data_IF_221295295643
#
_entry.id   IF_221295295643
#
_cell.length_a   1.000
_cell.length_b   1.000
_cell.length_c   1.000
_cell.angle_alpha   90.00
_cell.angle_beta   90.00
_cell.angle_gamma   90.00
#
_symmetry.space_group_name_H-M   'P 1'
#
loop_
_entity.id
_entity.type
_entity.pdbx_description
1 polymer ?
#
# COMPACT_ATOMS: atom_id res chain seq x y z
N UNK A 1 19.18 -13.66 19.39
CA UNK A 1 19.37 -11.85 19.59
C UNK A 1 17.74 -11.55 20.37
N UNK A 2 17.76 -11.03 21.65
CA UNK A 2 16.44 -10.44 22.59
C UNK A 2 15.42 -10.35 21.17
N UNK A 3 14.33 -10.79 22.51
CA UNK A 3 13.01 -10.99 21.46
C UNK A 3 12.56 -9.45 22.14
N UNK A 4 12.83 -8.42 21.26
CA UNK A 4 11.95 -7.35 21.92
C UNK A 4 10.80 -7.16 22.49
N UNK A 5 10.17 -6.60 24.03
CA UNK A 5 9.26 -6.62 24.13
C UNK A 5 7.98 -5.65 23.49
N UNK A 6 7.86 -6.01 22.68
CA UNK A 6 6.37 -5.37 21.89
C UNK A 6 5.09 -5.65 23.12
N UNK A 7 5.08 -4.26 23.93
CA UNK A 7 4.43 -4.47 24.67
C UNK A 7 2.76 -4.43 24.56
N UNK A 8 1.96 -5.46 25.07
CA UNK A 8 0.82 -4.88 25.26
C UNK A 8 -0.38 -4.60 24.15
N UNK A 9 -0.08 -4.27 23.50
CA UNK A 9 -1.05 -3.74 22.59
C UNK A 9 -1.56 -4.30 21.05
N UNK A 10 -3.00 -3.80 20.99
CA UNK A 10 -3.54 -4.57 19.76
C UNK A 10 -2.54 -4.44 18.45
N UNK A 11 -2.51 -5.40 17.37
CA UNK A 11 -1.82 -5.54 16.04
C UNK A 11 -2.25 -4.62 15.28
N UNK A 12 -3.53 -3.46 15.19
CA UNK A 12 -3.95 -2.47 14.72
C UNK A 12 -3.26 -1.35 15.38
N UNK A 13 -2.84 -0.88 17.05
CA UNK A 13 -1.41 -0.13 17.83
C UNK A 13 -0.35 -0.40 17.46
N UNK A 14 0.14 -1.14 17.04
CA UNK A 14 1.50 -1.61 16.94
C UNK A 14 1.64 -1.52 15.44
N UNK A 15 0.53 -1.43 14.31
CA UNK A 15 0.49 -0.74 13.01
C UNK A 15 1.14 0.61 13.04
N UNK A 16 -0.15 1.12 13.66
CA UNK A 16 -0.42 3.20 14.00
C UNK A 16 0.83 3.26 14.20
N UNK A 17 1.42 2.79 15.36
CA UNK A 17 2.79 3.08 15.95
C UNK A 17 3.93 3.05 15.08
N UNK A 18 4.12 2.23 14.09
CA UNK A 18 5.22 2.03 12.70
C UNK A 18 4.86 3.12 11.81
N UNK A 19 3.32 3.64 11.30
CA UNK A 19 3.27 4.49 10.35
C UNK A 19 3.40 5.87 10.97
N UNK A 20 3.15 5.67 12.24
CA UNK A 20 3.44 7.52 12.78
C UNK A 20 5.44 7.58 13.02
N UNK A 21 5.89 6.69 13.43
CA UNK A 21 7.28 6.26 13.60
C UNK A 21 8.17 6.63 11.98
N UNK A 22 7.36 6.32 10.76
CA UNK A 22 7.73 6.19 9.26
C UNK A 22 7.35 7.63 8.81
N UNK A 23 6.27 8.43 9.19
CA UNK A 23 5.70 9.14 8.79
C UNK A 23 6.73 10.44 9.30
N UNK A 24 7.00 10.79 10.45
CA UNK A 24 8.04 11.55 11.27
C UNK A 24 9.36 11.32 10.74
N UNK A 25 9.94 10.08 10.71
CA UNK A 25 11.16 10.30 9.88
C UNK A 25 11.43 10.91 8.40
N UNK A 26 10.61 10.59 7.68
CA UNK A 26 9.79 10.93 6.26
C UNK A 26 9.79 11.88 6.32
N UNK A 27 9.36 13.16 6.75
CA UNK A 27 9.45 14.61 7.41
C UNK A 27 10.28 14.79 7.61
N UNK A 28 11.09 14.36 8.95
CA UNK A 28 12.08 14.98 8.93
C UNK A 28 13.97 15.06 7.82
N UNK A 29 13.61 13.83 7.01
CA UNK A 29 14.71 13.05 5.96
C UNK A 29 14.33 14.05 5.02
N UNK A 30 13.33 14.22 4.29
CA UNK A 30 12.96 14.76 2.97
C UNK A 30 11.79 16.20 3.31
N UNK A 31 11.70 16.55 4.01
CA UNK A 31 10.81 17.41 4.15
C UNK A 31 9.17 17.50 3.47
N UNK A 32 8.49 18.66 3.22
CA UNK A 32 7.38 18.93 2.65
C UNK A 32 7.46 18.93 1.21
N UNK A 33 7.02 17.67 1.11
CA UNK A 33 7.33 17.10 -0.39
C UNK A 33 5.94 16.46 -0.82
N UNK A 34 5.50 16.63 -1.95
CA UNK A 34 4.02 15.93 -2.67
C UNK A 34 4.46 14.47 -2.69
N UNK A 35 2.98 13.62 -2.96
CA UNK A 35 2.61 12.39 -2.85
C UNK A 35 3.61 11.73 -4.35
N UNK A 36 3.93 12.60 -5.07
CA UNK A 36 4.26 11.88 -6.34
C UNK A 36 5.41 10.92 -6.41
N UNK A 37 6.88 11.03 -5.14
CA UNK A 37 7.67 10.70 -4.97
C UNK A 37 7.94 9.34 -4.66
N UNK A 38 6.90 9.37 -3.55
CA UNK A 38 6.63 7.78 -3.16
C UNK A 38 6.13 7.16 -3.94
N UNK A 39 4.93 7.70 -4.69
CA UNK A 39 4.13 6.88 -5.87
C UNK A 39 4.99 6.38 -6.75
N UNK A 40 6.00 7.10 -7.57
CA UNK A 40 6.98 6.62 -8.85
C UNK A 40 8.11 5.54 -7.96
N UNK A 41 8.09 6.00 -6.59
CA UNK A 41 9.03 4.94 -5.76
C UNK A 41 8.15 3.69 -5.62
N UNK A 42 6.87 3.53 -5.47
CA UNK A 42 6.05 2.61 -5.18
C UNK A 42 5.83 1.44 -6.35
N UNK A 43 6.60 2.26 -7.79
CA UNK A 43 6.09 1.34 -9.01
C UNK A 43 7.46 0.81 -9.06
N UNK A 44 8.46 0.97 -8.52
CA UNK A 44 9.49 0.14 -8.45
C UNK A 44 9.78 -1.00 -7.30
N UNK A 45 9.25 -0.56 -6.54
CA UNK A 45 9.09 -1.73 -5.38
C UNK A 45 8.27 -2.67 -5.69
N UNK A 46 6.98 -2.83 -6.35
CA UNK A 46 6.20 -3.28 -7.33
C UNK A 46 6.74 -4.34 -7.89
N UNK A 47 7.88 -4.17 -8.43
CA UNK A 47 8.54 -4.65 -9.31
C UNK A 47 9.68 -5.67 -8.67
N UNK A 48 10.50 -5.06 -7.77
CA UNK A 48 11.40 -6.07 -7.08
C UNK A 48 10.50 -6.91 -6.31
N UNK A 49 9.55 -6.43 -5.35
CA UNK A 49 8.70 -7.72 -4.82
C UNK A 49 8.09 -8.56 -5.62
N UNK A 50 7.82 -8.38 -6.99
CA UNK A 50 6.90 -9.42 -7.81
C UNK A 50 8.00 -10.04 -8.46
N UNK A 51 9.54 -9.68 -8.32
CA UNK A 51 10.76 -10.39 -8.85
C UNK A 51 11.08 -11.46 -7.41
N UNK A 52 11.08 -11.10 -6.37
CA UNK A 52 11.66 -11.37 -4.85
C UNK A 52 10.16 -11.37 -3.92
N UNK A 53 9.31 -12.31 -4.19
CA UNK A 53 8.08 -12.24 -3.49
C UNK A 53 8.24 -13.02 -2.07
N UNK A 54 9.59 -13.59 -1.85
CA UNK A 54 9.48 -14.39 -0.87
C UNK A 54 10.35 -13.24 -0.10
N UNK A 55 11.38 -12.11 -0.30
CA UNK A 55 12.18 -10.69 -0.03
C UNK A 55 10.77 -10.31 0.79
N UNK A 56 10.08 -9.94 2.31
CA UNK A 56 9.65 -9.47 3.39
C UNK A 56 10.35 -7.75 3.08
N UNK A 57 10.74 -7.29 2.45
CA UNK A 57 11.47 -6.37 2.99
C UNK A 57 10.69 -5.24 2.04
N UNK A 58 10.80 -6.01 0.75
CA UNK A 58 9.84 -5.12 -0.45
C UNK A 58 8.42 -5.12 -0.54
N UNK A 59 7.95 -5.77 0.42
CA UNK A 59 6.85 -6.02 0.84
C UNK A 59 6.34 -4.37 1.78
N UNK A 60 7.27 -4.27 2.86
CA UNK A 60 7.72 -3.26 3.69
C UNK A 60 7.58 -2.03 2.84
N UNK A 61 8.55 -1.59 1.92
CA UNK A 61 8.86 -0.61 1.47
C UNK A 61 7.65 -0.41 0.47
N UNK A 62 6.61 -1.12 0.02
CA UNK A 62 5.72 -0.88 -0.65
C UNK A 62 4.42 -0.06 0.37
N UNK A 63 4.26 -1.06 1.43
CA UNK A 63 3.27 -0.31 2.64
C UNK A 63 4.21 1.28 3.02
N UNK A 64 5.01 1.47 3.42
CA UNK A 64 5.85 2.49 3.74
C UNK A 64 5.51 3.64 2.79
N UNK A 65 5.89 3.72 1.38
CA UNK A 65 5.59 4.47 0.39
C UNK A 65 4.27 4.33 0.25
N UNK A 66 3.02 3.42 0.11
CA UNK A 66 1.89 3.82 0.21
C UNK A 66 0.95 4.91 1.03
N UNK A 67 1.44 4.49 2.46
CA UNK A 67 1.77 5.56 3.40
C UNK A 67 2.26 7.17 3.38
N UNK A 68 2.99 7.06 3.00
CA UNK A 68 3.82 8.19 2.98
C UNK A 68 2.66 9.21 1.78
N UNK A 69 2.61 8.30 0.77
CA UNK A 69 2.19 9.01 -0.53
C UNK A 69 0.12 9.60 -0.21
N UNK A 70 -0.25 8.86 0.73
CA UNK A 70 -1.74 8.86 1.40
C UNK A 70 -1.52 10.32 1.94
N UNK A 71 -0.65 10.08 3.58
CA UNK A 71 -0.27 11.25 4.33
C UNK A 71 -0.01 12.42 3.81
N UNK A 72 0.68 12.28 2.22
CA UNK A 72 1.03 13.90 1.97
C UNK A 72 0.34 14.32 0.71
N UNK A 73 -1.04 13.26 0.69
CA UNK A 73 -1.88 13.99 -0.25
C UNK A 73 -3.09 14.50 0.74
N UNK A 74 -2.65 14.41 1.94
CA UNK A 74 -4.05 14.32 3.00
C UNK A 74 -4.79 13.84 2.92
N UNK A 75 -4.88 12.60 2.44
CA UNK A 75 -5.78 11.38 2.36
C UNK A 75 -5.56 10.93 3.92
N UNK A 76 -7.01 10.48 4.72
CA UNK A 76 -7.17 9.86 6.15
C UNK A 76 -7.46 8.78 5.84
N UNK A 77 -7.53 8.11 6.55
CA UNK A 77 -8.19 6.83 6.97
C UNK A 77 -9.30 6.67 6.50
N UNK A 78 -10.38 7.05 6.89
CA UNK A 78 -11.75 7.33 6.59
C UNK A 78 -11.99 7.34 5.59
N UNK A 79 -11.29 8.35 4.95
CA UNK A 79 -11.54 8.73 3.17
C UNK A 79 -11.17 7.66 2.56
N UNK A 80 -9.90 6.83 2.77
CA UNK A 80 -9.62 6.13 1.75
C UNK A 80 -10.26 4.13 1.79
N UNK A 81 -10.64 4.11 3.32
CA UNK A 81 -11.66 3.03 3.66
C UNK A 81 -12.76 3.51 2.94
N UNK A 82 -13.47 4.66 3.09
CA UNK A 82 -14.87 4.46 2.40
C UNK A 82 -14.30 4.08 0.46
N UNK A 83 -13.41 4.52 0.40
CA UNK A 83 -13.43 4.65 -1.04
C UNK A 83 -12.93 3.13 -1.92
N UNK A 84 -12.34 2.57 -0.85
CA UNK A 84 -11.70 0.86 -0.77
C UNK A 84 -13.29 0.06 -0.49
N UNK A 85 -14.34 0.87 0.42
CA UNK A 85 -15.37 -0.28 -0.42
C UNK A 85 -16.40 0.00 -1.12
N UNK A 86 -16.57 1.29 -1.55
CA UNK A 86 -16.84 1.45 -2.78
C UNK A 86 -16.53 0.97 -4.19
N UNK A 87 -15.31 0.88 -4.12
CA UNK A 87 -14.42 -0.10 -5.09
C UNK A 87 -14.66 -1.31 -5.16
N UNK A 88 -14.42 -1.67 -4.17
CA UNK A 88 -14.61 -3.38 -3.36
C UNK A 88 -16.10 -3.35 -4.33
N UNK A 89 -17.02 -2.84 -4.11
CA UNK A 89 -18.70 -2.96 -5.11
C UNK A 89 -18.18 -3.30 -6.31
N UNK A 90 -18.00 -2.14 -6.56
CA UNK A 90 -17.40 -2.09 -8.65
C UNK A 90 -16.84 -3.55 -8.70
N UNK A 91 -15.82 -3.53 -8.23
CA UNK A 91 -14.94 -5.02 -8.32
C UNK A 91 -15.89 -6.18 -8.66
N UNK A 92 -16.53 -6.28 -7.32
CA UNK A 92 -17.41 -7.79 -7.06
C UNK A 92 -19.01 -7.68 -9.05
N UNK A 93 -18.67 -6.30 -8.99
CA UNK A 93 -20.24 -6.20 -10.32
C UNK A 93 -19.33 -6.40 -11.32
N UNK A 94 -17.86 -6.47 -11.58
CA UNK A 94 -17.43 -6.48 -13.11
C UNK A 94 -17.28 -8.14 -13.57
N UNK A 95 -16.98 -8.27 -15.07
CA UNK A 95 -16.52 -9.66 -15.74
C UNK A 95 -15.02 -9.46 -15.43
N UNK A 96 -14.41 -11.05 -15.15
CA UNK A 96 -13.45 -10.96 -15.28
C UNK A 96 -12.68 -11.96 -16.23
N UNK A 97 -11.36 -12.15 -16.97
CA UNK A 97 -11.52 -13.25 -17.94
C UNK A 97 -10.80 -14.09 -16.62
N UNK A 98 -10.37 -15.56 -17.31
CA UNK A 98 -10.09 -16.55 -16.64
C UNK A 98 -8.90 -16.06 -15.91
N UNK A 99 -8.61 -16.66 -14.71
CA UNK A 99 -7.01 -16.45 -13.77
C UNK A 99 -5.69 -17.05 -14.65
N UNK A 100 -4.57 -16.35 -14.79
CA UNK A 100 -3.33 -16.70 -15.27
C UNK A 100 -2.59 -16.72 -14.51
N UNK A 101 -1.61 -17.14 -13.56
CA UNK A 101 -0.55 -17.11 -13.16
C UNK A 101 0.35 -16.15 -13.01
N UNK A 102 1.05 -15.12 -12.12
CA UNK A 102 1.94 -14.55 -12.92
C UNK A 102 1.41 -13.38 -13.98
N UNK A 103 0.35 -13.23 -13.93
CA UNK A 103 0.27 -11.98 -14.80
C UNK A 103 -0.83 -10.89 -14.53
N UNK A 104 -1.18 -9.48 -14.81
CA UNK A 104 -2.31 -9.08 -13.83
C UNK A 104 -3.55 -9.13 -14.81
N UNK A 105 -4.49 -9.40 -14.21
CA UNK A 105 -6.28 -9.33 -14.54
C UNK A 105 -6.57 -8.33 -14.60
N UNK A 106 -7.10 -7.92 -16.07
CA UNK A 106 -8.10 -6.64 -15.89
C UNK A 106 -9.08 -6.78 -16.90
N UNK A 107 -10.05 -6.17 -16.13
CA UNK A 107 -11.68 -6.15 -16.08
C UNK A 107 -12.36 -6.21 -17.88
N UNK A 108 -12.68 -6.54 -18.10
CA UNK A 108 -13.32 -6.72 -19.41
C UNK A 108 -14.67 -5.37 -19.65
N UNK A 109 -14.61 -4.50 -20.78
CA UNK A 109 -15.11 -3.12 -20.64
C UNK A 109 -16.54 -3.72 -22.15
N UNK A 110 -17.51 -2.96 -21.67
CA UNK A 110 -18.62 -3.17 -22.68
C UNK A 110 -17.85 -2.90 -24.19
N UNK A 111 -17.57 -3.97 -25.02
CA UNK A 111 -17.40 -3.80 -26.16
C UNK A 111 -15.86 -4.34 -26.65
N UNK A 112 -15.85 -4.81 -25.50
CA UNK A 112 -14.23 -5.89 -26.06
C UNK A 112 -14.64 -7.39 -25.76
N UNK A 113 -15.98 -7.88 -26.22
CA UNK A 113 -16.78 -9.50 -26.26
C UNK A 113 -16.95 -9.49 -27.54
#
# INVERSE_FOLDING_TARGET
>A
MSKATYASGSLAQLRDIIRDKHAQWSQETFGDVGPIGPLKHLSKEALEAAAEPDDLSEWADMQFLLWDAQRRAGISDGEIIAAMEEKLKVNMARQWPEPKDGEPRLHIKEGDA
#
